data_IF_779608517122
#
_entry.id   IF_779608517122
#
_cell.length_a   1.000
_cell.length_b   1.000
_cell.length_c   1.000
_cell.angle_alpha   90.00
_cell.angle_beta   90.00
_cell.angle_gamma   90.00
#
_symmetry.space_group_name_H-M   'P 1'
#
loop_
_entity.id
_entity.type
_entity.pdbx_description
1 polymer ?
#
# COMPACT_ATOMS: atom_id res chain seq x y z
N UNK A 1 -15.46 -14.87 3.61
CA UNK A 1 -14.26 -13.91 4.03
C UNK A 1 -13.70 -13.46 2.75
N UNK A 2 -13.17 -12.38 2.96
CA UNK A 2 -13.26 -11.50 2.34
C UNK A 2 -11.24 -11.44 1.57
N UNK A 3 -11.91 -11.47 0.21
CA UNK A 3 -10.87 -12.19 -0.86
C UNK A 3 -9.46 -10.79 -1.06
N UNK A 4 -8.72 -11.58 -0.67
CA UNK A 4 -7.25 -10.86 -0.88
C UNK A 4 -7.34 -10.24 -1.99
N UNK A 5 -6.24 -8.93 -1.99
CA UNK A 5 -6.29 -8.36 -3.18
C UNK A 5 -4.75 -8.09 -3.76
N UNK A 6 -3.76 -8.45 -4.76
CA UNK A 6 -2.50 -8.84 -4.78
C UNK A 6 -2.13 -8.13 -5.96
N UNK A 7 -2.09 -6.87 -6.60
CA UNK A 7 -1.95 -5.97 -7.73
C UNK A 7 -0.11 -5.10 -7.93
N UNK A 8 0.35 -5.23 -9.10
CA UNK A 8 1.63 -4.51 -9.42
C UNK A 8 0.91 -3.58 -10.42
N UNK A 9 2.16 -2.94 -11.33
CA UNK A 9 1.71 -1.90 -12.45
C UNK A 9 0.83 -0.59 -11.83
N UNK A 10 1.85 0.37 -10.98
CA UNK A 10 1.11 1.22 -10.42
C UNK A 10 0.43 2.22 -11.50
N UNK A 11 0.01 3.11 -10.99
CA UNK A 11 -0.69 3.95 -12.56
C UNK A 11 -0.01 5.50 -11.76
N UNK A 12 0.96 6.00 -12.44
CA UNK A 12 1.31 7.25 -11.94
C UNK A 12 0.68 8.64 -12.93
N UNK A 13 0.36 9.48 -11.74
CA UNK A 13 -0.07 10.93 -12.60
C UNK A 13 1.06 11.57 -13.52
N UNK A 14 0.38 12.34 -14.43
CA UNK A 14 1.45 12.90 -15.27
C UNK A 14 2.46 14.23 -14.43
N UNK A 15 1.09 14.66 -13.84
CA UNK A 15 1.42 16.01 -12.77
C UNK A 15 0.62 16.37 -11.89
N UNK A 16 1.18 16.24 -10.52
CA UNK A 16 0.35 16.59 -9.31
C UNK A 16 0.90 18.03 -8.47
N UNK A 17 0.19 18.29 -8.03
CA UNK A 17 0.01 19.59 -7.21
C UNK A 17 -0.60 19.92 -6.02
N UNK A 18 0.66 19.66 -4.89
CA UNK A 18 -0.25 19.35 -3.65
C UNK A 18 -0.15 21.04 -3.39
N UNK A 19 -1.46 21.46 -2.63
CA UNK A 19 -2.06 23.00 -1.82
C UNK A 19 -0.80 23.51 -1.12
N UNK A 20 -0.45 23.04 -0.98
CA UNK A 20 1.04 23.24 0.44
C UNK A 20 1.91 22.45 0.57
N UNK A 21 3.04 22.56 0.24
CA UNK A 21 4.26 21.40 0.62
C UNK A 21 5.39 22.18 1.32
N UNK A 22 6.00 21.14 2.79
CA UNK A 22 6.76 21.52 3.33
C UNK A 22 8.42 21.26 2.68
N UNK A 23 9.52 22.39 1.93
CA UNK A 23 10.29 22.05 1.18
C UNK A 23 11.25 21.31 1.97
N UNK A 24 11.29 20.81 2.77
CA UNK A 24 12.40 19.83 3.86
C UNK A 24 11.18 18.48 3.03
N UNK A 25 10.16 18.21 3.04
CA UNK A 25 9.63 16.90 2.55
C UNK A 25 8.69 17.10 1.21
N UNK A 26 9.36 17.19 0.98
CA UNK A 26 8.68 17.10 -0.68
C UNK A 26 7.84 16.26 -0.88
N UNK A 27 7.00 16.74 -1.99
CA UNK A 27 5.92 15.67 -2.47
C UNK A 27 6.22 14.28 -3.38
N UNK A 28 7.80 14.90 -3.87
CA UNK A 28 8.23 13.57 -4.56
C UNK A 28 8.75 12.78 -3.54
N UNK A 29 9.08 12.70 -2.44
CA UNK A 29 9.17 11.89 -1.14
C UNK A 29 8.34 10.39 -1.64
N UNK A 30 6.93 10.74 -1.54
CA UNK A 30 5.32 9.61 -1.61
C UNK A 30 6.04 8.56 -2.96
N UNK A 31 6.81 9.21 -3.76
CA UNK A 31 7.12 8.69 -5.00
C UNK A 31 8.31 7.30 -4.71
N UNK A 32 8.84 7.75 -3.61
CA UNK A 32 10.07 6.83 -3.37
C UNK A 32 9.41 5.50 -2.81
N UNK A 33 9.26 4.58 -3.42
CA UNK A 33 8.27 3.43 -2.91
C UNK A 33 9.65 2.37 -2.21
N UNK A 34 10.78 2.38 -2.59
CA UNK A 34 12.25 2.06 -1.83
C UNK A 34 12.28 2.38 0.14
N UNK A 35 11.92 3.18 0.08
CA UNK A 35 12.43 4.38 1.78
C UNK A 35 10.66 4.73 1.87
N UNK A 36 10.02 3.86 2.74
CA UNK A 36 8.89 4.16 3.28
C UNK A 36 8.57 5.07 4.09
N UNK A 37 9.80 5.39 5.08
CA UNK A 37 9.28 6.92 6.11
C UNK A 37 9.79 8.18 5.51
N UNK A 38 10.22 7.83 4.01
CA UNK A 38 10.50 9.24 3.30
C UNK A 38 9.24 9.86 3.33
N UNK A 39 8.81 10.49 4.22
CA UNK A 39 7.24 11.49 3.85
C UNK A 39 7.56 13.10 3.15
N UNK A 40 6.30 13.02 2.72
CA UNK A 40 6.07 14.42 2.19
C UNK A 40 4.86 14.81 3.25
N UNK A 41 5.01 16.22 3.60
CA UNK A 41 4.23 17.29 4.26
C UNK A 41 3.88 18.57 4.15
N UNK A 42 2.62 18.76 4.72
CA UNK A 42 1.86 19.96 4.43
C UNK A 42 1.87 20.65 6.18
N UNK A 43 2.28 21.79 6.31
CA UNK A 43 2.13 22.45 7.69
C UNK A 43 0.69 23.64 7.99
N UNK A 44 0.17 23.42 6.80
CA UNK A 44 -1.21 23.67 7.04
C UNK A 44 -2.13 23.24 7.92
N UNK A 45 -3.06 23.77 8.91
CA UNK A 45 -3.86 23.23 10.18
C UNK A 45 -4.73 22.89 9.26
N UNK A 46 -5.47 23.46 8.40
CA UNK A 46 -6.44 23.46 7.70
C UNK A 46 -6.97 22.31 6.81
N UNK A 47 -7.10 22.35 5.36
CA UNK A 47 -6.97 21.92 4.47
C UNK A 47 -5.82 21.07 3.55
N UNK A 48 -5.68 20.23 3.52
CA UNK A 48 -4.40 19.59 2.24
C UNK A 48 -5.06 18.78 1.29
N UNK A 49 -5.11 19.46 0.20
CA UNK A 49 -5.02 18.65 -1.21
C UNK A 49 -4.11 18.67 -2.27
N UNK A 50 -4.14 17.48 -2.91
CA UNK A 50 -3.72 17.08 -4.09
C UNK A 50 -4.34 16.55 -4.94
N UNK A 51 -4.04 17.52 -5.79
CA UNK A 51 -4.43 17.44 -7.72
C UNK A 51 -3.59 16.35 -8.15
N UNK A 52 -3.86 15.40 -8.88
CA UNK A 52 -3.14 14.73 -9.78
C UNK A 52 -3.81 14.74 -10.85
N UNK A 53 -3.30 15.54 -12.52
CA UNK A 53 -3.42 14.98 -13.18
C UNK A 53 -2.57 13.70 -14.29
N UNK A 54 -3.59 13.07 -14.48
CA UNK A 54 -3.53 11.54 -15.45
C UNK A 54 -3.19 12.03 -16.93
N UNK A 55 -3.56 13.10 -17.63
CA UNK A 55 -3.26 13.80 -19.21
C UNK A 55 -4.59 13.24 -19.53
N UNK A 56 -5.05 12.39 -19.08
CA UNK A 56 -6.25 11.31 -19.88
C UNK A 56 -7.39 10.96 -19.05
N UNK A 57 -8.91 10.61 -19.25
CA UNK A 57 -9.36 10.13 -18.19
C UNK A 57 -8.83 8.27 -18.21
N UNK A 58 -8.49 7.96 -16.93
CA UNK A 58 -7.73 7.25 -16.40
C UNK A 58 -8.56 6.26 -15.40
N UNK A 59 -8.82 5.05 -15.70
CA UNK A 59 -9.33 3.89 -14.82
C UNK A 59 -8.84 3.83 -13.45
N UNK A 60 -9.26 4.33 -12.06
CA UNK A 60 -8.40 3.81 -10.72
C UNK A 60 -9.19 2.72 -10.25
N UNK A 61 -9.07 1.71 -9.94
CA UNK A 61 -9.77 1.02 -8.96
C UNK A 61 -9.49 1.28 -7.65
N UNK A 62 -8.09 1.69 -7.00
CA UNK A 62 -8.04 1.60 -5.89
C UNK A 62 -6.37 2.84 -5.17
N UNK A 63 -6.74 3.40 -4.27
CA UNK A 63 -5.52 3.74 -4.03
C UNK A 63 -4.94 3.45 -1.98
N UNK A 64 -4.08 3.48 -2.49
CA UNK A 64 -3.31 3.13 -0.73
C UNK A 64 -2.42 4.01 -0.69
N UNK A 65 -2.85 4.39 0.86
CA UNK A 65 -2.23 5.67 1.27
C UNK A 65 -1.48 4.98 2.34
N UNK A 66 -0.16 5.29 2.93
CA UNK A 66 0.64 4.59 3.53
C UNK A 66 1.73 5.43 4.62
N UNK A 67 1.27 5.39 5.88
CA UNK A 67 2.05 6.14 7.20
C UNK A 67 1.59 7.65 7.27
N UNK A 68 0.52 7.70 7.59
CA UNK A 68 -0.44 8.69 7.09
C UNK A 68 -0.66 9.11 8.62
N UNK A 69 -0.64 10.44 8.86
CA UNK A 69 -1.55 11.55 10.35
C UNK A 69 -2.59 11.73 10.30
N UNK A 70 -3.58 11.36 9.63
CA UNK A 70 -5.03 11.72 9.47
C UNK A 70 -6.25 10.86 9.98
N UNK A 71 -7.27 11.23 10.26
CA UNK A 71 -8.32 10.11 10.52
C UNK A 71 -9.14 9.83 9.10
N UNK A 72 -9.06 10.90 8.35
CA UNK A 72 -10.18 10.40 7.07
C UNK A 72 -9.38 11.51 5.87
N UNK A 73 -9.87 10.92 4.90
CA UNK A 73 -9.52 11.34 3.63
C UNK A 73 -10.53 11.29 2.69
N UNK A 74 -10.82 12.05 1.70
CA UNK A 74 -12.00 11.75 0.74
C UNK A 74 -11.01 11.99 -0.99
N UNK A 75 -11.64 11.07 -1.21
CA UNK A 75 -10.62 10.70 -2.91
C UNK A 75 -12.16 11.50 -4.08
N UNK A 76 -11.60 12.50 -4.48
CA UNK A 76 -12.51 13.26 -5.55
C UNK A 76 -12.29 12.51 -7.09
N UNK A 77 -12.86 13.19 -8.03
CA UNK A 77 -12.98 12.75 -9.34
C UNK A 77 -13.24 13.61 -10.45
N UNK A 78 -12.56 14.35 -11.43
CA UNK A 78 -13.57 15.12 -12.18
C UNK A 78 -12.69 15.27 -13.97
N UNK A 79 -13.57 15.48 -14.66
CA UNK A 79 -13.46 15.36 -15.65
C UNK A 79 -11.97 16.51 -15.97
N UNK A 80 -12.57 17.90 -15.34
CA UNK A 80 -11.71 19.48 -15.61
C UNK A 80 -11.27 19.55 -14.11
N UNK A 81 -9.72 20.21 -13.87
CA UNK A 81 -9.43 20.52 -12.84
C UNK A 81 -10.30 21.91 -12.18
N UNK A 82 -11.43 21.35 -11.54
CA UNK A 82 -12.87 22.31 -11.10
C UNK A 82 -13.67 21.63 -9.67
N UNK A 83 -12.88 21.69 -8.93
CA UNK A 83 -13.74 21.10 -7.55
C UNK A 83 -14.66 21.74 -6.74
N UNK A 84 -16.25 22.56 -7.38
CA UNK A 84 -16.63 23.23 -6.28
C UNK A 84 -17.89 21.97 -6.56
N UNK A 85 -17.72 21.35 -7.52
CA UNK A 85 -18.93 19.95 -7.40
C UNK A 85 -18.29 19.12 -8.35
N UNK A 86 -17.34 17.82 -7.85
CA UNK A 86 -16.86 16.82 -8.10
C UNK A 86 -17.49 16.00 -8.65
N UNK A 87 -17.35 15.03 -9.60
CA UNK A 87 -17.85 14.28 -10.25
C UNK A 87 -18.21 12.69 -9.36
N UNK A 88 -17.22 12.64 -8.57
CA UNK A 88 -16.74 11.69 -7.78
C UNK A 88 -16.56 11.98 -6.05
N UNK A 89 -16.99 11.61 -5.22
CA UNK A 89 -16.24 12.73 -3.31
C UNK A 89 -16.90 10.93 -2.81
N UNK A 90 -15.95 10.19 -2.60
CA UNK A 90 -15.28 9.06 -1.95
C UNK A 90 -15.04 9.31 -0.27
N UNK A 91 -15.39 9.49 0.77
CA UNK A 91 -14.88 9.76 2.36
C UNK A 91 -14.33 8.08 2.65
N UNK A 92 -13.01 8.03 2.92
CA UNK A 92 -12.35 7.25 3.43
C UNK A 92 -11.68 7.43 5.18
N UNK A 93 -12.01 6.33 6.21
CA UNK A 93 -11.86 6.40 7.45
C UNK A 93 -10.14 5.87 7.27
N UNK A 94 -9.34 6.00 7.84
CA UNK A 94 -8.04 5.88 8.38
C UNK A 94 -7.47 4.96 9.36
N UNK A 95 -7.46 3.96 9.71
CA UNK A 95 -7.55 3.09 10.58
C UNK A 95 -5.78 3.19 10.69
N UNK A 96 -4.91 2.59 12.24
CA UNK A 96 -3.93 1.97 12.42
C UNK A 96 -3.65 0.22 12.46
N UNK A 97 -2.90 0.42 11.62
CA UNK A 97 -2.53 -1.04 11.66
C UNK A 97 -2.35 -1.71 12.84
N UNK A 98 -2.04 -2.70 13.32
CA UNK A 98 -1.57 -2.76 15.07
C UNK A 98 -0.70 -3.16 15.02
N UNK A 99 -0.30 -4.20 13.90
CA UNK A 99 0.83 -4.92 13.84
C UNK A 99 1.96 -3.97 13.00
N UNK A 100 1.63 -3.20 12.43
CA UNK A 100 2.62 -2.28 11.82
C UNK A 100 3.21 -1.26 13.08
N UNK A 101 1.63 -0.71 13.31
CA UNK A 101 1.72 0.05 14.03
C UNK A 101 1.77 1.53 13.78
N UNK A 102 0.77 1.70 12.41
CA UNK A 102 1.08 2.72 11.77
C UNK A 102 -0.61 2.99 10.92
N UNK A 103 -0.99 4.53 10.74
CA UNK A 103 -1.75 4.84 10.23
C UNK A 103 -1.89 4.69 8.65
N UNK A 104 -2.82 3.74 7.88
CA UNK A 104 -3.23 3.42 6.74
C UNK A 104 -4.48 3.34 6.35
N UNK A 105 -4.34 3.51 5.06
CA UNK A 105 -6.26 3.27 4.20
C UNK A 105 -5.84 2.85 2.74
N UNK A 106 -6.55 1.41 3.04
CA UNK A 106 -7.05 1.14 0.92
C UNK A 106 -8.40 1.77 0.78
N UNK A 107 -8.27 2.60 -0.41
CA UNK A 107 -9.67 3.76 -0.87
C UNK A 107 -9.93 2.48 -2.14
N UNK A 108 -10.55 1.78 -1.89
CA UNK A 108 -11.71 1.21 -3.37
C UNK A 108 -12.23 1.77 -3.26
N UNK A 109 -12.32 2.20 -4.96
CA UNK A 109 -12.75 3.11 -5.52
C UNK A 109 -14.06 2.75 -6.85
N UNK A 110 -15.20 3.03 -6.63
CA UNK A 110 -16.42 2.69 -7.41
C UNK A 110 -16.49 3.28 -8.71
N UNK A 111 -15.96 2.83 -9.80
CA UNK A 111 -16.36 3.44 -11.18
C UNK A 111 -15.15 4.80 -11.43
N UNK A 112 -14.47 4.67 -10.44
CA UNK A 112 -13.58 5.81 -10.79
C UNK A 112 -13.06 5.86 -12.41
N UNK A 113 -13.19 6.59 -13.24
CA UNK A 113 -12.77 7.13 -14.88
C UNK A 113 -12.54 8.43 -15.05
N UNK A 114 -11.99 9.19 -14.59
CA UNK A 114 -11.54 10.68 -14.89
C UNK A 114 -10.03 10.92 -14.63
N UNK A 115 -10.24 12.26 -15.69
CA UNK A 115 -8.64 12.94 -15.99
C UNK A 115 -7.75 13.57 -14.02
N UNK A 116 -8.81 13.82 -13.33
CA UNK A 116 -8.50 14.31 -12.61
C UNK A 116 -8.92 13.76 -11.32
N UNK A 117 -8.02 13.48 -10.32
CA UNK A 117 -8.23 12.96 -8.71
C UNK A 117 -7.58 13.80 -8.20
N UNK A 118 -8.29 14.41 -6.92
CA UNK A 118 -7.90 14.92 -5.75
C UNK A 118 -7.98 14.00 -4.59
N UNK A 119 -6.92 14.11 -3.75
CA UNK A 119 -6.86 13.64 -2.44
C UNK A 119 -6.75 14.83 -1.72
N UNK A 120 -8.34 15.11 -0.62
CA UNK A 120 -8.93 15.35 0.35
C UNK A 120 -8.50 14.98 1.54
N UNK A 121 -7.60 15.76 2.14
CA UNK A 121 -7.68 15.59 3.56
C UNK A 121 -8.22 17.23 4.30
N UNK A 122 -9.26 16.75 4.86
CA UNK A 122 -9.74 17.65 5.10
C UNK A 122 -9.75 18.61 7.27
N UNK A 123 -9.81 19.69 7.33
CA UNK A 123 -9.29 20.30 8.56
C UNK A 123 -10.36 19.37 9.83
N UNK A 124 -8.88 18.26 10.30
CA UNK A 124 -8.77 17.65 11.62
C UNK A 124 -7.67 17.86 12.48
N UNK A 125 -7.84 16.54 13.47
CA UNK A 125 -6.72 16.79 14.29
C UNK A 125 -5.55 15.84 13.86
N UNK A 126 -4.16 16.09 13.70
CA UNK A 126 -3.67 14.50 13.59
C UNK A 126 -3.30 14.09 14.65
N UNK A 127 -3.25 12.55 13.83
CA UNK A 127 -2.86 11.14 14.66
C UNK A 127 -1.49 10.92 15.64
N UNK A 128 -0.48 11.95 15.52
CA UNK A 128 0.66 11.37 15.83
C UNK A 128 1.21 12.82 16.41
N UNK A 129 0.32 13.72 16.93
CA UNK A 129 0.26 15.32 17.46
C UNK A 129 1.56 15.66 16.57
N UNK A 130 1.75 15.47 15.57
CA UNK A 130 2.59 16.67 14.42
C UNK A 130 1.90 17.92 14.07
N UNK A 131 2.50 18.80 14.02
CA UNK A 131 2.05 20.65 13.29
C UNK A 131 1.97 20.28 11.95
N UNK A 132 1.94 19.08 11.39
CA UNK A 132 1.75 19.11 10.18
C UNK A 132 1.03 17.87 9.56
N UNK A 133 0.44 17.71 8.40
CA UNK A 133 0.00 16.74 7.48
C UNK A 133 1.58 15.62 7.36
N UNK A 134 0.88 14.53 7.21
CA UNK A 134 2.08 13.58 6.85
C UNK A 134 1.36 12.82 5.84
N UNK A 135 1.99 12.11 4.68
CA UNK A 135 1.69 10.85 3.90
C UNK A 135 3.29 10.47 3.45
N UNK A 136 3.56 8.94 3.71
CA UNK A 136 4.90 8.55 3.49
C UNK A 136 4.91 8.06 2.09
N UNK A 137 3.76 6.96 1.68
CA UNK A 137 3.52 6.36 0.85
C UNK A 137 2.02 6.58 -0.11
N UNK A 138 1.81 6.83 -0.98
CA UNK A 138 0.93 7.10 -1.93
C UNK A 138 0.70 6.09 -3.40
N UNK A 139 0.14 5.52 -3.79
CA UNK A 139 -0.25 3.79 -4.75
C UNK A 139 -1.30 4.24 -5.66
N UNK A 140 -1.52 4.42 -6.52
CA UNK A 140 -2.33 4.20 -7.53
C UNK A 140 -2.48 2.91 -7.91
N UNK A 141 -3.79 2.14 -8.10
CA UNK A 141 -4.04 1.07 -8.81
C UNK A 141 -4.84 0.98 -10.35
N UNK A 142 -4.44 0.51 -11.18
CA UNK A 142 -5.44 1.06 -12.18
C UNK A 142 -6.75 -0.20 -12.03
N UNK A 143 -6.63 -0.79 -10.84
CA UNK A 143 -7.59 -2.03 -10.75
C UNK A 143 -6.97 -2.87 -9.12
N UNK A 144 -8.25 -3.09 -8.87
CA UNK A 144 -8.44 -3.75 -7.31
C UNK A 144 -9.07 -5.51 -7.30
N UNK A 145 -8.67 -5.89 -8.39
CA UNK A 145 -9.30 -7.46 -7.93
C UNK A 145 -8.98 -8.15 -7.04
N UNK A 146 -9.93 -8.39 -6.78
CA UNK A 146 -9.32 -9.68 -5.47
C UNK A 146 -9.47 -11.42 -6.22
N UNK A 147 -8.46 -12.10 -5.36
CA UNK A 147 -8.35 -13.17 -5.72
C UNK A 147 -9.54 -14.38 -5.74
N UNK A 148 -9.97 -15.31 -6.55
CA UNK A 148 -11.23 -15.94 -6.75
C UNK A 148 -11.15 -17.10 -5.46
N UNK A 149 -9.90 -17.28 -4.51
CA UNK A 149 -10.02 -18.39 -3.63
C UNK A 149 -8.88 -17.57 -3.08
N UNK A 150 -9.54 -17.87 -1.51
CA UNK A 150 -8.75 -17.42 -0.62
C UNK A 150 -7.42 -18.28 -0.07
N UNK A 151 -6.75 -18.47 1.15
CA UNK A 151 -5.91 -18.90 0.92
C UNK A 151 -5.97 -19.95 1.90
N UNK A 152 -5.88 -21.55 2.20
CA UNK A 152 -5.88 -22.44 3.53
C UNK A 152 -4.80 -22.32 4.97
N UNK A 153 -3.89 -21.72 3.94
CA UNK A 153 -2.76 -21.03 5.15
C UNK A 153 -2.27 -19.39 5.07
N UNK A 154 -2.47 -18.42 6.55
CA UNK A 154 -2.48 -17.65 6.66
C UNK A 154 -1.56 -16.71 7.53
N UNK A 155 -1.00 -16.14 7.75
CA UNK A 155 0.21 -15.71 8.15
C UNK A 155 0.59 -13.82 7.97
N UNK A 156 0.05 -13.11 9.02
CA UNK A 156 0.18 -11.91 9.13
C UNK A 156 0.98 -11.02 10.17
N UNK A 157 1.78 -10.73 10.32
CA UNK A 157 2.43 -10.26 11.45
C UNK A 157 3.42 -8.89 11.22
N UNK A 158 3.45 -8.29 11.85
CA UNK A 158 5.00 -7.25 12.64
C UNK A 158 6.02 -7.42 12.82
N UNK A 159 7.12 -7.19 12.88
CA UNK A 159 8.45 -7.74 13.53
C UNK A 159 9.34 -6.71 13.10
N UNK A 160 10.50 -6.06 14.36
CA UNK A 160 11.41 -5.14 13.83
C UNK A 160 12.41 -6.38 13.61
N UNK A 161 12.88 -5.59 12.45
CA UNK A 161 13.81 -6.27 11.55
C UNK A 161 15.42 -6.33 12.99
N UNK A 162 16.33 -7.29 12.77
CA UNK A 162 17.06 -7.26 13.35
C UNK A 162 18.65 -6.21 13.32
N UNK A 163 19.11 -5.84 13.91
CA UNK A 163 19.88 -4.92 14.10
C UNK A 163 21.44 -5.15 13.22
N UNK A 164 21.85 -4.36 12.86
CA UNK A 164 23.45 -4.93 11.57
C UNK A 164 24.02 -4.62 12.57
N UNK A 165 24.97 -6.30 12.47
CA UNK A 165 26.24 -5.89 13.50
C UNK A 165 27.31 -6.39 12.69
N UNK A 166 28.03 -4.98 12.76
CA UNK A 166 29.15 -4.60 11.85
C UNK A 166 30.45 -4.79 12.93
N UNK A 167 31.05 -6.35 12.56
CA UNK A 167 32.20 -6.73 13.37
C UNK A 167 33.47 -5.99 12.85
N UNK A 168 34.79 -6.25 13.41
CA UNK A 168 35.61 -4.92 13.29
C UNK A 168 36.92 -5.90 13.42
N UNK A 169 37.67 -6.16 12.43
CA UNK A 169 39.27 -6.54 13.06
C UNK A 169 39.85 -6.71 13.73
N UNK A 170 39.13 -5.41 14.52
CA UNK A 170 40.11 -4.78 15.79
C UNK A 170 39.56 -5.96 16.83
N UNK A 171 38.01 -6.49 16.68
CA UNK A 171 37.33 -7.05 17.82
C UNK A 171 36.48 -6.49 18.29
N UNK A 172 36.15 -5.48 17.77
CA UNK A 172 34.99 -4.29 18.39
C UNK A 172 34.06 -4.92 17.91
N UNK A 173 32.47 -4.77 18.15
CA UNK A 173 31.32 -4.15 17.58
C UNK A 173 30.38 -3.47 17.58
N UNK A 174 30.10 -2.73 16.68
CA UNK A 174 28.92 -2.09 16.44
C UNK A 174 27.34 -2.25 15.78
N UNK A 175 26.62 -2.50 16.75
CA UNK A 175 25.07 -2.69 16.57
C UNK A 175 24.60 -1.45 16.38
N UNK A 176 24.38 -1.47 14.91
CA UNK A 176 23.40 -0.44 14.64
C UNK A 176 21.72 -0.80 14.54
N UNK A 177 20.77 0.00 15.42
CA UNK A 177 19.78 -0.18 15.17
C UNK A 177 18.77 0.74 14.47
N UNK A 178 18.08 -0.44 13.75
CA UNK A 178 17.14 0.07 12.39
C UNK A 178 16.38 0.55 12.44
N UNK A 179 15.83 1.10 13.98
CA UNK A 179 14.83 2.38 14.56
C UNK A 179 13.23 1.40 14.75
N UNK A 180 12.58 2.34 15.17
CA UNK A 180 11.20 1.59 15.63
C UNK A 180 10.43 1.38 14.58
N UNK A 181 10.55 0.92 13.57
CA UNK A 181 9.87 0.68 12.24
C UNK A 181 9.26 -0.56 12.50
N UNK A 182 8.37 -1.28 12.58
CA UNK A 182 7.60 -2.97 12.44
C UNK A 182 7.75 -3.37 11.17
N UNK A 183 8.25 -4.14 10.27
CA UNK A 183 8.25 -4.65 9.21
C UNK A 183 7.18 -5.38 9.18
N UNK A 184 6.39 -5.36 8.20
CA UNK A 184 4.77 -6.59 7.83
C UNK A 184 5.43 -7.41 6.68
N UNK A 185 5.32 -8.78 7.80
CA UNK A 185 5.43 -10.00 6.48
C UNK A 185 4.01 -10.43 6.50
N UNK A 186 3.85 -10.97 5.39
CA UNK A 186 2.20 -11.91 4.61
C UNK A 186 2.92 -13.28 4.09
N UNK A 187 2.34 -14.27 4.71
CA UNK A 187 2.44 -15.59 4.64
C UNK A 187 1.16 -16.12 3.86
N UNK A 188 1.48 -16.64 2.84
CA UNK A 188 -0.30 -17.54 2.08
C UNK A 188 0.17 -18.66 1.56
N UNK A 189 -0.65 -20.20 2.32
CA UNK A 189 -0.43 -21.49 1.08
C UNK A 189 -1.91 -21.59 0.92
N UNK A 190 -2.07 -22.56 -0.34
CA UNK A 190 -3.40 -23.33 -1.01
C UNK A 190 -2.97 -24.70 -0.37
N UNK A 191 -4.35 -25.30 -0.27
CA UNK A 191 -4.48 -26.95 0.04
C UNK A 191 -5.70 -26.84 -0.85
N UNK A 192 -5.94 -27.54 -1.86
CA UNK A 192 -6.92 -27.70 -2.54
C UNK A 192 -7.08 -26.81 -3.32
N UNK A 193 -6.36 -26.42 -4.27
CA UNK A 193 -6.21 -25.44 -4.95
C UNK A 193 -7.08 -26.00 -6.54
N UNK A 194 -8.45 -25.11 -6.78
CA UNK A 194 -8.77 -26.30 -7.80
C UNK A 194 -8.63 -25.31 -8.68
N UNK A 195 -9.06 -26.66 -10.26
CA UNK A 195 -8.13 -26.20 -11.50
C UNK A 195 -8.24 -25.20 -11.97
N UNK A 196 -9.64 -24.32 -11.88
CA UNK A 196 -10.09 -23.17 -12.42
C UNK A 196 -9.23 -21.93 -12.07
N UNK A 197 -8.61 -21.95 -10.18
CA UNK A 197 -7.83 -21.18 -9.72
C UNK A 197 -6.92 -21.34 -9.92
N UNK A 198 -6.01 -22.02 -10.53
CA UNK A 198 -4.19 -22.64 -10.75
C UNK A 198 -4.08 -21.38 -11.37
N UNK A 199 -4.67 -21.00 -12.79
CA UNK A 199 -3.84 -19.73 -13.66
C UNK A 199 -4.21 -18.55 -12.94
N UNK A 200 -4.43 -17.68 -12.13
CA UNK A 200 -5.07 -17.04 -11.38
C UNK A 200 -3.48 -16.82 -10.13
N UNK A 201 -3.38 -17.85 -9.22
CA UNK A 201 -2.55 -18.11 -8.44
C UNK A 201 -1.21 -18.13 -8.90
N UNK A 202 -0.87 -18.52 -10.06
CA UNK A 202 0.53 -18.94 -10.75
C UNK A 202 0.83 -17.73 -11.45
N UNK A 203 -0.76 -16.63 -11.52
CA UNK A 203 -0.32 -14.87 -12.44
C UNK A 203 0.60 -14.55 -11.28
N UNK A 204 1.06 -14.51 -9.73
CA UNK A 204 1.49 -14.14 -9.15
C UNK A 204 2.97 -14.49 -9.34
N UNK A 205 3.51 -15.70 -9.86
CA UNK A 205 4.95 -15.51 -10.37
C UNK A 205 5.86 -14.59 -11.35
N UNK A 206 4.75 -13.63 -12.34
CA UNK A 206 5.10 -13.57 -13.22
C UNK A 206 5.71 -11.72 -12.68
N UNK A 207 5.56 -11.74 -10.93
CA UNK A 207 6.16 -10.62 -10.30
C UNK A 207 7.62 -11.11 -10.60
N UNK A 208 8.58 -10.55 -10.47
CA UNK A 208 9.76 -10.52 -9.79
C UNK A 208 9.97 -10.23 -8.38
N UNK A 209 11.15 -10.65 -7.52
CA UNK A 209 11.25 -9.69 -6.12
C UNK A 209 11.50 -8.82 -6.48
N UNK A 210 12.30 -7.91 -7.15
CA UNK A 210 12.12 -6.65 -7.44
C UNK A 210 11.12 -5.74 -7.13
N UNK A 211 9.69 -6.40 -7.42
CA UNK A 211 8.66 -5.73 -8.32
C UNK A 211 8.01 -4.60 -6.98
N UNK A 212 7.71 -3.83 -6.93
CA UNK A 212 6.79 -3.28 -5.81
C UNK A 212 5.17 -3.91 -6.23
N UNK A 213 4.32 -4.76 -4.72
CA UNK A 213 3.14 -4.76 -5.00
C UNK A 213 2.46 -4.70 -3.91
N UNK A 214 1.41 -4.24 -3.95
CA UNK A 214 0.68 -4.00 -2.85
C UNK A 214 -0.38 -5.34 -2.74
N UNK A 215 -0.31 -5.52 -1.13
CA UNK A 215 -1.33 -6.37 -0.94
C UNK A 215 -2.19 -5.75 0.48
N UNK A 216 -3.31 -6.19 -0.19
CA UNK A 216 -4.48 -6.01 1.19
C UNK A 216 -5.24 -7.27 1.73
N UNK A 217 -5.76 -7.27 3.00
CA UNK A 217 -6.60 -8.18 3.37
C UNK A 217 -8.13 -7.35 3.36
N UNK A 218 -9.08 -7.85 2.33
CA UNK A 218 -10.18 -7.16 1.94
C UNK A 218 -11.58 -7.68 3.33
N UNK A 219 -10.95 -7.76 4.25
CA UNK A 219 -11.95 -8.50 4.87
C UNK A 219 -12.07 -7.43 6.06
N UNK A 220 -12.46 -5.85 5.77
CA UNK A 220 -13.45 -4.79 6.27
C UNK A 220 -12.74 -3.73 6.93
N UNK A 221 -11.06 -4.41 7.23
CA UNK A 221 -9.97 -3.09 7.95
C UNK A 221 -9.40 -2.77 6.62
N UNK A 222 -9.87 -1.66 6.31
CA UNK A 222 -8.60 -0.55 5.47
C UNK A 222 -7.38 -0.91 5.57
N UNK A 223 -6.73 -0.58 7.04
CA UNK A 223 -5.81 -0.57 7.27
C UNK A 223 -4.66 -1.53 7.14
N UNK A 224 -5.11 -2.71 6.66
CA UNK A 224 -4.83 -4.26 6.39
C UNK A 224 -3.76 -3.66 4.94
N UNK A 225 -3.00 -3.20 4.45
CA UNK A 225 -2.74 -3.15 3.52
C UNK A 225 -1.15 -2.85 3.46
N UNK A 226 0.02 -3.19 2.58
CA UNK A 226 1.14 -3.49 2.65
C UNK A 226 1.57 -3.10 1.25
N UNK A 227 2.30 -2.71 0.94
CA UNK A 227 3.56 -1.80 0.21
C UNK A 227 4.35 -2.96 0.54
N UNK A 228 4.95 -4.21 -0.39
CA UNK A 228 5.60 -5.21 -0.27
C UNK A 228 6.58 -5.88 -1.45
N UNK A 229 7.25 -6.48 -1.37
CA UNK A 229 7.95 -7.47 -2.02
C UNK A 229 7.33 -8.90 -2.03
N UNK A 230 8.03 -9.90 -3.73
CA UNK A 230 7.31 -11.03 -3.10
C UNK A 230 8.94 -11.74 -3.02
N UNK A 231 8.99 -12.42 -1.96
CA UNK A 231 10.58 -13.06 -1.57
C UNK A 231 10.27 -14.44 -1.87
N UNK A 232 9.40 -15.42 -2.29
CA UNK A 232 8.86 -16.97 -2.28
C UNK A 232 8.57 -17.04 -3.57
N UNK A 233 8.97 -17.69 -4.78
CA UNK A 233 8.19 -18.26 -5.66
C UNK A 233 7.22 -19.06 -5.51
N UNK A 234 6.25 -19.15 -5.97
CA UNK A 234 4.81 -20.32 -6.20
C UNK A 234 5.37 -21.53 -6.58
N UNK A 235 5.03 -22.39 -5.95
CA UNK A 235 5.52 -24.26 -6.40
C UNK A 235 4.45 -24.90 -6.48
N UNK A 236 3.70 -25.24 -7.59
CA UNK A 236 2.68 -26.32 -6.92
C UNK A 236 2.95 -27.45 -7.53
N UNK A 237 2.32 -28.20 -6.53
CA UNK A 237 2.42 -29.53 -5.99
C UNK A 237 1.05 -30.44 -6.09
N UNK A 238 1.49 -31.71 -6.08
CA UNK A 238 0.60 -32.50 -6.21
C UNK A 238 0.50 -33.57 -5.42
N UNK A 239 0.21 -33.64 -4.16
CA UNK A 239 0.42 -34.91 -2.96
C UNK A 239 -0.41 -35.77 -3.42
N UNK A 240 -1.73 -36.18 -3.85
CA UNK A 240 -2.23 -37.22 -5.04
C UNK A 240 -2.85 -36.29 -6.11
N UNK A 241 -3.73 -37.30 -7.06
CA UNK A 241 -4.02 -37.09 -8.24
C UNK A 241 -4.90 -35.54 -8.12
N UNK A 242 -5.87 -35.72 -7.02
CA UNK A 242 -6.73 -34.46 -7.04
C UNK A 242 -6.36 -33.83 -6.11
N UNK A 243 -5.56 -33.72 -5.43
CA UNK A 243 -5.83 -32.45 -4.32
C UNK A 243 -4.02 -31.59 -5.55
N UNK A 244 -4.25 -30.48 -5.46
CA UNK A 244 -3.38 -29.29 -5.65
C UNK A 244 -3.14 -28.30 -4.55
N UNK A 245 -1.93 -28.42 -4.01
CA UNK A 245 -0.95 -27.37 -3.12
C UNK A 245 0.21 -26.76 -3.63
N UNK A 246 0.10 -25.26 -2.69
CA UNK A 246 0.98 -24.26 -3.10
C UNK A 246 2.15 -24.61 -1.85
N UNK A 247 3.48 -24.43 -2.01
CA UNK A 247 4.35 -24.11 -0.76
C UNK A 247 3.50 -22.35 -0.32
N UNK A 248 4.61 -21.93 0.67
CA UNK A 248 3.90 -20.69 1.44
C UNK A 248 4.44 -19.88 0.46
N UNK A 249 3.58 -18.55 0.10
CA UNK A 249 4.24 -17.91 -0.35
C UNK A 249 4.13 -16.38 0.47
N UNK A 250 5.63 -15.94 -0.01
CA UNK A 250 5.87 -15.23 1.62
C UNK A 250 6.26 -13.50 0.56
N UNK A 251 5.79 -12.27 1.39
CA UNK A 251 6.04 -11.06 0.78
C UNK A 251 6.15 -10.17 2.05
N UNK A 252 7.13 -9.48 2.42
CA UNK A 252 8.27 -8.52 3.01
C UNK A 252 7.94 -6.92 2.44
N UNK A 253 7.06 -6.19 3.77
CA UNK A 253 7.20 -4.74 3.64
C UNK A 253 8.06 -4.07 2.86
N UNK A 254 8.07 -3.44 2.03
CA UNK A 254 9.43 -2.29 1.86
C UNK A 254 9.93 -1.21 2.94
N UNK A 255 10.86 -1.17 3.29
CA UNK A 255 11.44 -0.14 3.90
C UNK A 255 12.70 0.47 3.62
#
# INVERSE_FOLDING_TARGET
>A
MGNMIIKSGFVEPTVETPSEIDSNYPWSNTSVYARLMWQARSITANEWTIVCDFGVATVIGAIMLNDVNFASVTIQGNDTDSWGSPSLSQVFTVSEDAEAIRYKVFCLLTSFNYRYLRIKVPAQSRTDGLAAFRISSRIFLASATALSQDPSSYSYYGYYPDPIVNEFFSGGKEIVDQGNNKIIHVGMGYTGLEAQYVSEISAINKFKPTDYLVFFENMGDTSKCVLCRKDTDIQISWPNYWVRQTNEISFTEVI
#
